data_IF_851426490941
#
_entry.id   IF_851426490941
#
_cell.length_a   1.000
_cell.length_b   1.000
_cell.length_c   1.000
_cell.angle_alpha   90.00
_cell.angle_beta   90.00
_cell.angle_gamma   90.00
#
_symmetry.space_group_name_H-M   'P 1'
#
loop_
_entity.id
_entity.type
_entity.pdbx_description
1 polymer ?
#
# COMPACT_ATOMS: atom_id res chain seq x y z
N UNK A 1 12.99 -18.00 -7.76
CA UNK A 1 12.96 -17.93 -6.06
C UNK A 1 12.27 -18.65 -5.52
N UNK A 2 13.20 -19.57 -4.46
CA UNK A 2 12.34 -20.46 -3.42
C UNK A 2 11.94 -19.63 -2.53
N UNK A 3 10.54 -20.71 -2.30
CA UNK A 3 9.31 -20.29 -1.80
C UNK A 3 9.83 -19.58 -0.41
N UNK A 4 10.98 -20.25 0.27
CA UNK A 4 11.13 -19.40 1.74
C UNK A 4 11.65 -18.26 1.55
N UNK A 5 12.38 -17.76 0.37
CA UNK A 5 12.66 -16.22 0.09
C UNK A 5 11.93 -15.42 -0.27
N UNK A 6 10.54 -16.00 -0.87
CA UNK A 6 9.34 -15.12 -1.42
C UNK A 6 8.68 -14.60 0.14
N UNK A 7 8.84 -15.60 1.06
CA UNK A 7 7.81 -15.59 2.18
C UNK A 7 9.04 -14.59 3.18
N UNK A 8 10.40 -14.47 3.16
CA UNK A 8 11.09 -13.86 3.22
C UNK A 8 10.84 -11.78 3.40
N UNK A 9 11.48 -12.35 1.78
CA UNK A 9 11.14 -11.06 1.26
C UNK A 9 9.51 -10.24 1.58
N UNK A 10 8.37 -11.17 1.75
CA UNK A 10 6.77 -10.71 2.10
C UNK A 10 7.07 -10.13 3.24
N UNK A 11 7.44 -11.04 4.51
CA UNK A 11 7.96 -10.42 5.67
C UNK A 11 8.39 -9.16 6.19
N UNK A 12 9.74 -8.49 4.72
CA UNK A 12 10.19 -7.68 4.94
C UNK A 12 9.41 -6.77 4.55
N UNK A 13 8.48 -6.84 3.80
CA UNK A 13 7.83 -5.83 2.97
C UNK A 13 6.60 -4.72 4.08
N UNK A 14 6.27 -5.98 5.35
CA UNK A 14 5.21 -4.85 6.42
C UNK A 14 6.51 -4.88 7.76
N UNK A 15 7.45 -5.18 7.64
CA UNK A 15 8.29 -4.34 8.33
C UNK A 15 8.20 -3.03 8.62
N UNK A 16 7.86 -2.10 7.92
CA UNK A 16 7.49 -0.40 8.44
C UNK A 16 6.32 -0.40 9.04
N UNK A 17 5.57 -0.90 8.46
CA UNK A 17 4.25 -1.28 8.87
C UNK A 17 4.02 -1.22 10.51
N UNK A 18 4.39 -2.89 10.36
CA UNK A 18 4.65 -3.42 11.81
C UNK A 18 5.37 -3.12 12.78
N UNK A 19 6.01 -2.03 13.19
CA UNK A 19 7.09 -0.69 13.85
C UNK A 19 5.59 -0.37 14.53
N UNK A 20 4.67 0.69 13.63
CA UNK A 20 3.73 1.66 14.01
C UNK A 20 2.61 1.00 14.49
N UNK A 21 2.46 -0.26 14.55
CA UNK A 21 1.42 -0.99 14.38
C UNK A 21 0.99 -0.98 15.62
N UNK A 22 1.97 -0.82 17.14
CA UNK A 22 1.56 -1.01 18.58
C UNK A 22 0.67 0.56 18.83
N UNK A 23 1.32 1.72 17.99
CA UNK A 23 1.09 3.00 18.45
C UNK A 23 -0.42 3.00 17.42
N UNK A 24 -0.43 2.59 16.29
CA UNK A 24 -1.86 2.42 15.92
C UNK A 24 -2.85 2.23 16.58
N UNK A 25 -2.93 0.69 17.60
CA UNK A 25 -3.60 0.20 18.03
C UNK A 25 -3.87 1.13 19.19
N UNK A 26 -2.99 1.55 20.10
CA UNK A 26 -3.13 2.29 21.04
C UNK A 26 -4.36 3.59 20.49
N UNK A 27 -3.88 4.42 19.46
CA UNK A 27 -4.88 5.60 19.24
C UNK A 27 -6.09 5.04 18.22
N UNK A 28 -6.46 4.00 17.73
CA UNK A 28 -7.81 3.52 17.60
C UNK A 28 -8.57 3.10 18.81
N UNK A 29 -8.19 2.95 19.89
CA UNK A 29 -8.41 2.29 21.42
C UNK A 29 -8.78 4.26 22.22
N UNK A 30 -7.99 5.35 21.62
CA UNK A 30 -8.15 6.04 22.78
C UNK A 30 -9.06 7.42 22.46
N UNK A 31 -9.47 7.56 21.02
CA UNK A 31 -10.28 8.43 20.10
C UNK A 31 -11.36 7.74 19.70
N UNK A 32 -12.61 8.17 19.79
CA UNK A 32 -13.92 7.61 19.44
C UNK A 32 -13.88 7.26 17.60
N UNK A 33 -12.78 8.69 17.36
CA UNK A 33 -13.03 9.03 15.94
C UNK A 33 -12.05 7.92 15.11
N UNK A 34 -11.18 7.35 15.60
CA UNK A 34 -10.19 6.58 15.29
C UNK A 34 -11.17 5.55 15.30
N UNK A 35 -11.70 4.87 16.00
CA UNK A 35 -12.41 3.65 16.11
C UNK A 35 -13.05 2.68 14.99
N UNK A 36 -13.11 3.54 13.97
CA UNK A 36 -13.89 3.41 12.58
C UNK A 36 -12.25 2.99 11.71
N UNK A 37 -11.36 3.37 11.37
CA UNK A 37 -9.74 2.85 10.80
C UNK A 37 -9.41 1.92 11.11
N UNK A 38 -10.15 0.83 12.30
CA UNK A 38 -9.89 -0.38 12.46
C UNK A 38 -11.02 -1.19 11.56
N UNK A 39 -11.61 -0.72 11.08
CA UNK A 39 -12.67 -1.48 9.87
C UNK A 39 -11.79 -1.45 8.28
N UNK A 40 -10.89 -0.72 8.02
CA UNK A 40 -10.52 -0.34 7.05
C UNK A 40 -9.29 -1.59 7.07
N UNK A 41 -8.53 -1.77 8.55
CA UNK A 41 -7.14 -2.63 8.56
C UNK A 41 -7.96 -4.03 8.54
N UNK A 42 -9.48 -4.34 9.01
CA UNK A 42 -10.48 -5.74 8.97
C UNK A 42 -10.19 -5.85 7.28
N UNK A 43 -11.01 -4.90 6.70
CA UNK A 43 -11.18 -5.22 5.16
C UNK A 43 -10.15 -5.62 4.46
N UNK A 44 -8.83 -4.90 5.02
CA UNK A 44 -7.34 -5.12 4.40
C UNK A 44 -7.10 -6.70 4.35
N UNK A 45 -7.44 -7.44 5.24
CA UNK A 45 -7.30 -8.73 5.62
C UNK A 45 -8.02 -9.61 4.93
N UNK A 46 -8.95 -9.31 5.22
CA UNK A 46 -10.43 -9.97 4.37
C UNK A 46 -10.05 -10.14 2.97
N UNK A 47 -9.60 -9.23 2.47
CA UNK A 47 -9.46 -8.60 1.14
C UNK A 47 -8.26 -9.58 0.34
N UNK A 48 -7.30 -9.78 1.46
CA UNK A 48 -5.73 -10.11 0.93
C UNK A 48 -6.04 -11.72 1.17
N UNK A 49 -6.80 -12.62 2.03
CA UNK A 49 -7.38 -13.89 2.36
C UNK A 49 -7.87 -14.14 1.17
N UNK A 50 -9.19 -13.49 0.76
CA UNK A 50 -10.40 -14.13 -0.43
C UNK A 50 -9.26 -13.80 -1.32
N UNK A 51 -8.38 -12.93 -2.07
CA UNK A 51 -7.69 -13.15 -3.26
C UNK A 51 -6.21 -14.18 -3.29
N UNK A 52 -5.68 -13.78 -2.26
CA UNK A 52 -4.44 -15.07 -1.73
C UNK A 52 -5.39 -16.68 -2.47
N UNK A 53 -6.70 -17.03 -1.50
CA UNK A 53 -7.24 -18.42 -1.38
C UNK A 53 -7.75 -18.35 -2.75
N UNK A 54 -8.16 -17.44 -3.45
CA UNK A 54 -8.74 -17.92 -5.13
C UNK A 54 -7.51 -18.21 -6.01
N UNK A 55 -6.78 -17.47 -5.91
CA UNK A 55 -5.50 -17.38 -7.00
C UNK A 55 -4.13 -17.55 -6.64
N UNK A 56 -4.17 -18.07 -5.39
CA UNK A 56 -2.77 -18.88 -5.13
C UNK A 56 -2.11 -20.07 -5.69
N UNK A 57 -2.97 -20.84 -6.84
CA UNK A 57 -2.66 -21.47 -7.66
C UNK A 57 -2.35 -21.00 -9.36
N UNK A 58 -2.62 -19.78 -9.34
CA UNK A 58 -2.42 -19.12 -10.77
C UNK A 58 -0.36 -18.80 -11.08
N UNK A 59 0.47 -19.61 -10.11
CA UNK A 59 1.67 -19.68 -10.36
C UNK A 59 2.22 -17.98 -9.67
N UNK A 60 3.39 -18.22 -9.07
CA UNK A 60 4.01 -17.27 -8.24
C UNK A 60 5.19 -16.62 -9.30
N UNK A 61 4.77 -16.42 -10.64
CA UNK A 61 6.31 -15.70 -11.23
C UNK A 61 6.85 -14.49 -11.06
N UNK A 62 8.29 -14.85 -10.93
CA UNK A 62 9.07 -13.57 -10.01
C UNK A 62 9.28 -12.02 -11.21
N UNK A 63 8.73 -10.61 -11.07
CA UNK A 63 9.32 -9.92 -11.71
C UNK A 63 10.22 -8.93 -11.16
N UNK A 64 11.40 -9.61 -10.84
CA UNK A 64 12.46 -8.41 -10.53
C UNK A 64 13.03 -7.24 -10.99
N UNK A 65 12.60 -7.04 -12.53
CA UNK A 65 12.56 -5.39 -12.95
C UNK A 65 12.18 -4.69 -12.46
N UNK A 66 10.30 -4.91 -12.92
CA UNK A 66 9.14 -3.91 -12.85
C UNK A 66 9.14 -3.58 -11.51
N UNK A 67 9.40 -4.65 -10.14
CA UNK A 67 9.05 -4.31 -8.85
C UNK A 67 10.46 -3.58 -8.25
N UNK A 68 11.80 -3.81 -8.89
CA UNK A 68 12.80 -2.88 -8.58
C UNK A 68 12.60 -1.43 -8.93
N UNK A 69 12.72 -1.39 -10.12
CA UNK A 69 12.04 -0.12 -10.86
C UNK A 69 10.94 0.71 -9.72
N UNK A 70 9.59 0.41 -9.11
CA UNK A 70 9.23 0.99 -8.02
C UNK A 70 9.44 0.73 -7.00
N UNK A 71 10.29 -0.45 -6.41
CA UNK A 71 11.01 -0.32 -4.98
C UNK A 71 11.78 0.34 -4.84
N UNK A 72 12.74 0.71 -5.39
CA UNK A 72 13.85 2.11 -4.96
C UNK A 72 13.73 3.10 -5.25
N UNK A 73 12.82 4.11 -6.09
CA UNK A 73 11.89 5.37 -5.54
C UNK A 73 11.04 5.34 -4.27
N UNK A 74 10.24 4.50 -3.85
CA UNK A 74 9.62 3.94 -2.85
C UNK A 74 10.41 4.25 -1.71
N UNK A 75 11.34 2.92 -2.02
CA UNK A 75 12.67 3.21 -0.24
C UNK A 75 13.03 4.56 -0.17
N UNK A 76 13.25 4.91 -1.68
CA UNK A 76 14.14 6.79 -1.00
C UNK A 76 12.75 7.39 -0.20
N UNK A 77 11.74 7.51 -1.07
CA UNK A 77 10.25 8.34 -0.57
C UNK A 77 10.51 7.70 1.36
N UNK A 78 10.56 6.21 1.61
CA UNK A 78 10.44 5.93 2.55
C UNK A 78 11.41 6.79 3.71
N UNK A 79 12.87 6.37 3.05
CA UNK A 79 14.20 6.79 3.82
C UNK A 79 13.74 8.40 4.57
N UNK A 80 13.30 9.16 3.29
CA UNK A 80 13.32 10.45 3.46
C UNK A 80 12.31 11.03 4.72
N UNK A 81 11.13 10.18 4.46
CA UNK A 81 10.02 10.38 5.53
C UNK A 81 10.78 9.98 6.93
N UNK A 82 11.56 9.26 6.75
CA UNK A 82 12.28 8.97 8.24
C UNK A 82 13.22 9.88 8.54
N UNK A 83 13.87 10.31 7.70
CA UNK A 83 15.12 11.21 8.00
C UNK A 83 14.70 12.40 8.56
N UNK A 84 12.87 12.87 8.12
CA UNK A 84 12.72 14.43 8.30
C UNK A 84 11.25 14.20 9.16
N UNK A 85 11.61 13.23 9.91
CA UNK A 85 10.28 12.78 10.56
C UNK A 85 8.81 13.14 10.13
N UNK A 86 8.90 13.05 8.68
CA UNK A 86 7.55 13.59 8.13
C UNK A 86 6.43 11.90 7.64
N UNK A 87 5.64 12.02 8.32
CA UNK A 87 5.32 11.06 8.21
C UNK A 87 3.39 10.77 6.98
N UNK A 88 3.79 11.57 6.28
CA UNK A 88 3.14 12.36 4.87
C UNK A 88 4.15 11.60 3.81
N UNK A 89 5.37 11.44 4.00
CA UNK A 89 5.93 10.67 2.74
C UNK A 89 6.52 9.32 2.89
N UNK A 90 6.40 9.03 4.53
CA UNK A 90 6.81 7.64 5.30
C UNK A 90 5.70 6.62 4.78
N UNK A 91 4.40 7.13 5.40
CA UNK A 91 3.20 6.09 5.22
C UNK A 91 3.21 5.79 3.21
N UNK A 92 2.99 6.72 2.51
CA UNK A 92 3.38 6.33 0.98
C UNK A 92 3.88 5.74 0.33
N UNK A 93 5.71 5.96 0.71
CA UNK A 93 6.69 5.61 0.75
C UNK A 93 6.39 3.95 1.22
N UNK A 94 6.15 3.78 2.38
CA UNK A 94 6.53 2.26 3.10
C UNK A 94 5.06 1.54 1.99
N UNK A 95 4.03 2.37 1.89
CA UNK A 95 2.84 1.92 1.00
C UNK A 95 3.36 1.20 -0.42
N UNK A 96 3.94 1.84 -1.09
CA UNK A 96 4.31 1.87 -2.42
C UNK A 96 5.49 1.08 -2.23
N UNK A 97 6.61 0.78 -1.13
CA UNK A 97 7.39 -0.37 -1.32
C UNK A 97 7.25 -1.62 -1.03
N UNK A 98 5.91 -1.56 0.02
CA UNK A 98 5.20 -3.44 0.40
C UNK A 98 4.57 -3.13 -1.16
N UNK A 99 3.67 -2.79 -1.47
CA UNK A 99 3.41 -2.96 -2.92
C UNK A 99 4.23 -3.53 -3.88
N UNK A 100 5.42 -2.65 -4.26
CA UNK A 100 6.50 -3.09 -5.54
C UNK A 100 7.18 -4.52 -4.66
N UNK A 101 7.19 -4.82 -3.70
CA UNK A 101 7.36 -6.17 -3.44
C UNK A 101 6.80 -7.35 -3.45
N UNK A 102 5.25 -7.04 -3.55
CA UNK A 102 4.06 -7.55 -4.00
C UNK A 102 4.44 -8.07 -5.56
N UNK A 103 4.92 -7.10 -6.33
CA UNK A 103 5.23 -7.33 -7.64
C UNK A 103 6.09 -8.07 -7.91
N UNK A 104 7.48 -8.31 -6.89
CA UNK A 104 8.45 -9.10 -7.01
C UNK A 104 8.31 -10.34 -6.80
N UNK A 105 7.52 -11.15 -5.60
CA UNK A 105 7.01 -12.05 -5.49
C UNK A 105 6.18 -12.54 -6.26
N UNK A 106 4.70 -12.09 -7.06
CA UNK A 106 3.63 -12.32 -7.64
C UNK A 106 3.68 -12.18 -8.86
N UNK A 107 4.22 -11.34 -9.31
CA UNK A 107 4.59 -10.14 -10.87
C UNK A 107 3.33 -10.05 -11.15
N UNK A 108 3.75 -9.77 -12.18
CA UNK A 108 2.40 -8.57 -12.62
C UNK A 108 0.74 -8.96 -12.65
N UNK A 109 1.03 -10.14 -12.65
CA UNK A 109 -0.79 -10.61 -12.96
C UNK A 109 -0.99 -10.31 -11.66
N UNK A 110 -0.82 -10.73 -10.44
CA UNK A 110 -1.45 -10.90 -9.02
C UNK A 110 -1.01 -9.57 -8.61
N UNK A 111 0.08 -8.78 -8.68
CA UNK A 111 0.72 -7.47 -8.28
C UNK A 111 -0.50 -6.56 -8.24
N UNK A 112 -1.11 -6.03 -9.69
CA UNK A 112 -2.38 -5.21 -9.82
C UNK A 112 -3.55 -5.61 -9.18
N UNK A 113 -4.10 -6.81 -9.02
CA UNK A 113 -4.84 -7.39 -7.98
C UNK A 113 -4.88 -7.73 -6.82
N UNK A 114 -3.60 -7.31 -6.31
CA UNK A 114 -3.07 -7.09 -4.78
C UNK A 114 -3.31 -5.63 -4.52
N UNK A 115 -3.42 -4.73 -5.36
CA UNK A 115 -2.82 -3.12 -5.30
C UNK A 115 -4.16 -2.91 -3.89
N UNK A 116 -4.96 -2.79 -4.39
CA UNK A 116 -5.68 -2.63 -2.98
C UNK A 116 -5.95 -3.07 -1.67
N UNK A 117 -4.68 -3.98 -1.09
CA UNK A 117 -4.31 -4.33 0.19
C UNK A 117 -3.41 -3.53 1.11
N UNK A 118 -2.33 -2.89 0.32
CA UNK A 118 -1.46 -1.50 0.54
C UNK A 118 -2.28 -0.39 0.40
N UNK A 119 -3.20 0.06 0.22
CA UNK A 119 -4.09 1.45 -0.10
C UNK A 119 -4.98 1.15 1.30
N UNK A 120 -5.80 0.02 1.46
CA UNK A 120 -6.69 0.02 2.29
C UNK A 120 -5.48 0.12 3.71
N UNK A 121 -4.30 -1.27 4.02
CA UNK A 121 -3.26 -0.76 5.09
C UNK A 121 -3.17 0.88 4.95
N UNK A 122 -2.65 1.65 4.49
CA UNK A 122 -2.87 3.29 4.64
C UNK A 122 -4.05 4.03 4.74
N UNK A 123 -5.38 3.52 4.62
CA UNK A 123 -6.15 4.12 5.12
C UNK A 123 -6.49 3.95 6.47
N UNK A 124 -6.30 2.83 7.25
CA UNK A 124 -6.44 2.06 8.18
C UNK A 124 -5.29 3.10 9.16
N UNK A 125 -4.51 4.35 8.59
CA UNK A 125 -4.25 5.08 9.29
C UNK A 125 -5.23 5.99 10.45
N UNK A 126 -5.02 6.46 11.41
CA UNK A 126 -5.87 7.24 12.52
C UNK A 126 -6.39 8.63 11.62
N UNK A 127 -7.50 8.72 11.67
CA UNK A 127 -8.30 9.63 11.03
C UNK A 127 -7.72 11.05 11.29
N UNK A 128 -7.72 10.99 12.56
CA UNK A 128 -7.05 12.80 13.22
C UNK A 128 -5.61 12.63 12.46
N UNK A 129 -4.91 11.65 12.29
CA UNK A 129 -3.37 11.55 11.73
C UNK A 129 -3.52 12.01 10.20
N UNK A 130 -3.87 11.31 9.74
CA UNK A 130 -4.62 10.95 8.04
C UNK A 130 -5.25 12.59 7.66
N UNK A 131 -5.68 13.53 8.44
CA UNK A 131 -6.28 14.92 8.27
C UNK A 131 -5.22 15.71 8.65
N UNK A 132 -4.36 16.05 9.30
CA UNK A 132 -3.11 16.37 9.52
C UNK A 132 -2.08 16.48 8.74
N UNK A 133 -2.31 15.05 7.97
CA UNK A 133 -1.16 15.10 6.79
C UNK A 133 -1.83 15.32 5.54
N UNK A 134 -2.77 15.07 5.49
CA UNK A 134 -3.51 15.06 4.02
C UNK A 134 -5.20 16.50 4.42
N UNK A 135 -4.60 17.30 3.99
CA UNK A 135 -5.93 18.45 5.07
C UNK A 135 -6.42 18.12 3.45
N UNK A 136 -7.79 18.14 3.64
CA UNK A 136 -9.19 18.12 2.77
C UNK A 136 -9.25 16.95 2.87
N UNK A 137 -9.01 15.75 3.18
CA UNK A 137 -9.14 14.56 3.39
C UNK A 137 -10.12 13.54 4.59
N UNK A 138 -11.19 13.77 4.77
CA UNK A 138 -12.76 13.24 5.78
C UNK A 138 -12.78 12.13 5.83
N UNK A 139 -13.04 11.15 7.12
CA UNK A 139 -13.83 9.85 7.11
C UNK A 139 -14.38 9.69 5.87
N UNK A 140 -15.20 10.47 5.29
CA UNK A 140 -16.23 10.06 3.98
C UNK A 140 -15.23 10.27 2.88
N UNK A 141 -14.03 10.65 2.77
CA UNK A 141 -13.29 10.12 1.78
C UNK A 141 -12.76 8.94 1.83
N UNK A 142 -11.93 8.59 2.74
CA UNK A 142 -11.60 7.10 3.03
C UNK A 142 -12.32 6.33 2.75
N UNK A 143 -13.90 6.39 3.33
CA UNK A 143 -15.14 5.57 3.02
C UNK A 143 -15.30 5.27 1.51
N UNK A 144 -15.04 6.07 0.91
CA UNK A 144 -15.71 6.29 -0.32
C UNK A 144 -14.43 5.05 -1.29
N UNK A 145 -13.10 5.49 -1.05
CA UNK A 145 -11.37 5.13 -1.34
C UNK A 145 -11.83 3.78 -1.00
N UNK A 146 -11.93 3.49 -0.18
CA UNK A 146 -12.22 2.09 0.53
C UNK A 146 -13.34 1.37 -0.56
N UNK A 147 -14.01 1.71 -0.57
CA UNK A 147 -15.72 1.31 -1.44
C UNK A 147 -15.11 1.15 -2.58
N UNK A 148 -14.19 1.89 -3.24
CA UNK A 148 -14.04 1.72 -4.55
C UNK A 148 -12.89 0.75 -4.79
N UNK A 149 -11.67 0.82 -3.69
CA UNK A 149 -10.91 -0.43 -3.60
C UNK A 149 -11.93 -1.80 -3.53
N UNK A 150 -12.89 -2.16 -2.72
CA UNK A 150 -14.13 -3.38 -2.28
C UNK A 150 -14.59 -3.64 -3.65
N UNK A 151 -15.03 -2.77 -4.31
CA UNK A 151 -15.41 -2.71 -5.47
C UNK A 151 -14.58 -3.22 -6.47
N UNK A 152 -12.96 -2.53 -6.70
CA UNK A 152 -12.03 -3.17 -7.76
C UNK A 152 -11.75 -4.31 -7.35
N UNK A 153 -12.00 -4.54 -5.98
CA UNK A 153 -10.99 -6.18 -5.58
C UNK A 153 -12.53 -7.11 -6.15
N UNK A 154 -13.85 -7.02 -5.84
CA UNK A 154 -14.70 -7.79 -6.28
C UNK A 154 -14.40 -7.77 -8.03
N UNK A 155 -14.17 -6.99 -8.61
CA UNK A 155 -13.93 -6.65 -10.22
C UNK A 155 -13.22 -7.51 -10.28
N UNK A 156 -11.58 -7.48 -9.62
CA UNK A 156 -10.39 -7.89 -10.08
C UNK A 156 -10.38 -9.83 -9.33
N UNK A 157 -11.57 -9.76 -8.92
CA UNK A 157 -11.77 -11.51 -8.26
C UNK A 157 -12.32 -12.23 -9.49
N UNK A 158 -13.01 -11.33 -10.20
CA UNK A 158 -14.04 -12.17 -11.16
C UNK A 158 -13.31 -11.85 -12.80
N UNK A 159 -12.62 -10.98 -12.96
CA UNK A 159 -12.17 -10.71 -14.34
C UNK A 159 -10.30 -11.15 -14.49
N UNK A 160 -9.70 -11.30 -15.55
CA UNK A 160 -8.81 -11.45 -15.99
C UNK A 160 -8.27 -10.55 -16.67
N UNK A 161 -8.85 -9.18 -16.37
CA UNK A 161 -8.37 -7.98 -16.82
C UNK A 161 -7.09 -7.38 -16.29
N UNK A 162 -5.61 -7.75 -17.04
CA UNK A 162 -4.77 -7.07 -16.87
C UNK A 162 -4.15 -5.56 -17.75
N UNK A 163 -4.20 -4.85 -16.68
CA UNK A 163 -3.83 -3.33 -16.97
C UNK A 163 -2.18 -3.56 -17.84
N UNK A 164 -1.77 -2.87 -18.80
CA UNK A 164 -1.46 -2.65 -19.89
C UNK A 164 0.20 -2.34 -19.21
N UNK A 165 0.81 -3.43 -18.53
CA UNK A 165 2.36 -3.25 -18.36
C UNK A 165 3.29 -1.95 -18.43
N UNK A 166 3.37 -1.40 -19.32
CA UNK A 166 4.06 -0.29 -19.92
C UNK A 166 3.47 1.04 -19.49
N UNK A 167 2.20 0.99 -18.63
CA UNK A 167 1.77 2.23 -17.73
C UNK A 167 2.61 2.33 -16.32
N UNK A 168 2.91 1.26 -16.24
CA UNK A 168 3.84 1.51 -14.87
C UNK A 168 4.99 2.16 -14.67
N UNK A 169 6.11 2.09 -15.63
CA UNK A 169 6.90 3.28 -15.46
C UNK A 169 6.47 5.02 -15.72
N UNK A 170 5.61 4.90 -16.08
CA UNK A 170 4.65 6.23 -15.75
C UNK A 170 4.16 6.66 -14.29
N UNK A 171 4.03 5.53 -13.73
CA UNK A 171 3.31 5.46 -12.46
C UNK A 171 4.25 5.72 -11.80
N UNK A 172 5.13 4.88 -11.91
CA UNK A 172 6.73 5.58 -10.92
C UNK A 172 7.30 7.00 -11.52
N UNK A 173 6.96 7.25 -12.26
CA UNK A 173 7.55 8.68 -12.85
C UNK A 173 6.83 9.41 -12.24
N UNK A 174 5.31 9.63 -12.29
CA UNK A 174 4.52 10.36 -11.30
C UNK A 174 4.89 10.72 -10.03
N UNK A 175 4.64 9.06 -8.91
CA UNK A 175 4.97 9.42 -7.70
C UNK A 175 6.30 10.06 -7.74
N UNK A 176 7.66 9.89 -8.28
CA UNK A 176 8.32 10.12 -8.28
C UNK A 176 8.22 12.36 -8.34
N UNK A 177 7.82 12.39 -9.14
CA UNK A 177 7.20 13.32 -9.85
C UNK A 177 6.68 14.29 -8.91
N UNK A 178 5.70 13.35 -8.06
CA UNK A 178 4.59 13.86 -6.67
C UNK A 178 5.61 14.63 -5.75
N UNK A 179 6.87 13.31 -5.59
CA UNK A 179 7.21 13.56 -4.38
C UNK A 179 8.61 14.41 -4.74
N UNK A 180 9.08 15.28 -5.80
CA UNK A 180 9.97 15.77 -6.27
C UNK A 180 8.92 17.98 -5.92
N UNK A 181 7.92 17.79 -6.46
CA UNK A 181 7.32 18.62 -6.71
C UNK A 181 6.47 18.99 -4.71
N UNK A 182 6.33 18.41 -4.42
CA UNK A 182 5.70 18.27 -3.03
C UNK A 182 7.20 18.67 -1.94
N UNK A 183 8.19 18.52 -2.43
CA UNK A 183 9.30 18.62 -1.52
C UNK A 183 10.05 19.92 -2.32
N UNK A 184 9.28 20.58 -3.27
CA UNK A 184 9.88 21.68 -3.64
C UNK A 184 8.78 23.02 -3.08
N UNK A 185 8.15 22.63 -2.58
CA UNK A 185 6.47 23.81 -1.52
C UNK A 185 7.31 23.95 -0.50
N UNK A 186 7.94 25.38 -0.26
CA UNK A 186 8.59 25.69 0.81
C UNK A 186 6.90 25.78 2.44
N UNK A 187 7.34 25.14 3.17
CA UNK A 187 6.58 24.60 4.10
C UNK A 187 6.77 25.99 5.32
#
# INVERSE_FOLDING_TARGET
MKLVWKCVILALAFVPFLWKFPVLIRTWGAYPENSRDVYFMAAAFIVCAILVWRRYKEGLSTDLKGGLTLAIPALAVMIYGIMYRNMMFFYPGATLFAWSVLWIVFGWKMFYRLFPIPLMVLLSLPTTEFVHYFPGINIYWKAAIASALCIYTFFALWTDFSPIRRRTAWFAAGVILYAILYAAVPQ
#
